data_IF_091096404804
#
_entry.id   IF_091096404804
#
_cell.length_a   1.000
_cell.length_b   1.000
_cell.length_c   1.000
_cell.angle_alpha   90.00
_cell.angle_beta   90.00
_cell.angle_gamma   90.00
#
_symmetry.space_group_name_H-M   'P 1'
#
loop_
_entity.id
_entity.type
_entity.pdbx_description
1 polymer ?
#
# COMPACT_ATOMS: atom_id res chain seq x y z
N UNK A 1 9.64 14.18 12.15
CA UNK A 1 9.74 12.74 12.67
C UNK A 1 9.25 11.44 12.32
N UNK A 2 8.09 11.44 11.97
CA UNK A 2 7.46 10.31 10.87
C UNK A 2 7.98 9.49 10.06
N UNK A 3 8.40 10.45 9.12
CA UNK A 3 9.70 9.85 7.86
C UNK A 3 11.00 9.15 8.34
N UNK A 4 11.23 9.96 9.28
CA UNK A 4 12.59 9.62 10.38
C UNK A 4 12.71 8.02 10.87
N UNK A 5 11.10 8.16 11.51
CA UNK A 5 10.78 6.61 12.38
C UNK A 5 10.47 5.35 11.34
N UNK A 6 9.88 5.55 10.07
CA UNK A 6 9.72 4.99 9.21
C UNK A 6 10.87 4.46 8.42
N UNK A 7 12.07 5.46 7.87
CA UNK A 7 13.52 4.88 7.29
C UNK A 7 13.99 4.36 8.20
N UNK A 8 14.17 4.58 9.65
CA UNK A 8 15.09 4.07 10.52
C UNK A 8 14.81 2.75 10.96
N UNK A 9 13.30 2.39 11.09
CA UNK A 9 12.52 1.12 11.26
C UNK A 9 13.03 0.16 10.04
N UNK A 10 13.02 0.60 8.76
CA UNK A 10 13.61 0.08 7.69
C UNK A 10 14.63 -0.22 7.70
N UNK A 11 15.55 0.48 8.09
CA UNK A 11 17.18 0.62 7.84
C UNK A 11 17.73 -0.35 9.00
N UNK A 12 16.57 -0.57 10.33
CA UNK A 12 17.62 -1.88 11.32
C UNK A 12 16.94 -2.73 10.49
N UNK A 13 15.54 -3.29 9.92
CA UNK A 13 15.55 -4.49 9.01
C UNK A 13 16.38 -5.12 7.87
N UNK A 14 17.76 -3.80 7.74
CA UNK A 14 18.85 -4.18 6.92
C UNK A 14 18.12 -3.63 5.27
N UNK A 15 17.41 -2.46 5.90
CA UNK A 15 17.12 -2.04 3.82
C UNK A 15 18.28 -0.86 3.53
N UNK A 16 18.26 -0.93 2.86
CA UNK A 16 19.34 0.71 1.84
C UNK A 16 18.43 1.48 1.55
N UNK A 17 18.52 2.86 2.29
CA UNK A 17 17.79 3.90 2.29
C UNK A 17 18.06 4.86 0.83
N UNK A 18 16.99 5.19 -0.14
CA UNK A 18 17.52 5.91 -1.06
C UNK A 18 16.77 7.31 -1.40
N UNK A 19 17.01 8.18 -2.33
CA UNK A 19 16.18 8.93 -2.50
C UNK A 19 15.35 8.37 -3.17
N UNK A 20 14.29 10.42 -3.02
CA UNK A 20 12.95 9.87 -3.61
C UNK A 20 13.63 10.37 -5.30
N UNK A 21 13.03 9.53 -5.97
CA UNK A 21 13.62 9.57 -7.75
C UNK A 21 12.46 10.83 -8.18
N UNK A 22 12.91 11.45 -9.32
CA UNK A 22 12.13 12.37 -10.07
C UNK A 22 10.83 11.81 -10.56
N UNK A 23 10.07 13.14 -10.31
CA UNK A 23 8.66 12.64 -10.50
C UNK A 23 8.36 12.57 -12.00
N UNK A 24 9.14 13.21 -12.81
CA UNK A 24 9.06 12.56 -14.55
C UNK A 24 10.11 11.37 -14.23
N UNK A 25 9.65 10.15 -14.69
CA UNK A 25 10.85 9.38 -14.85
C UNK A 25 11.49 9.17 -16.37
N UNK A 26 12.98 9.10 -16.56
CA UNK A 26 13.04 8.71 -18.01
C UNK A 26 12.90 7.97 -19.07
N UNK A 27 12.68 7.87 -19.81
CA UNK A 27 13.12 6.28 -20.85
C UNK A 27 11.53 5.31 -20.36
N UNK A 28 10.83 5.70 -19.79
CA UNK A 28 9.63 5.25 -19.29
C UNK A 28 8.35 5.12 -19.95
N UNK A 29 7.71 4.67 -21.19
CA UNK A 29 6.65 4.95 -22.30
C UNK A 29 5.45 4.74 -21.36
N UNK A 30 5.35 4.08 -20.41
CA UNK A 30 4.16 3.97 -19.20
C UNK A 30 3.44 4.60 -18.57
N UNK A 31 4.52 5.66 -18.44
CA UNK A 31 3.86 6.42 -16.89
C UNK A 31 4.25 7.74 -17.73
N UNK A 32 3.19 9.03 -17.08
CA UNK A 32 3.92 10.10 -17.37
C UNK A 32 4.55 11.05 -16.39
N UNK A 33 4.24 10.35 -14.81
CA UNK A 33 4.53 10.84 -14.29
C UNK A 33 4.75 9.53 -13.00
N UNK A 34 5.90 10.06 -11.94
CA UNK A 34 5.70 9.14 -10.76
C UNK A 34 4.55 8.76 -9.71
N UNK A 35 3.66 7.84 -9.95
CA UNK A 35 2.18 8.00 -9.54
C UNK A 35 2.46 6.86 -8.71
N UNK A 36 3.53 5.63 -7.91
CA UNK A 36 3.77 5.02 -6.60
C UNK A 36 5.01 5.07 -6.59
N UNK A 37 5.26 4.31 -5.18
CA UNK A 37 7.04 4.62 -4.70
C UNK A 37 7.54 3.11 -5.37
N UNK A 38 6.74 2.11 -6.26
CA UNK A 38 7.69 1.35 -6.95
C UNK A 38 7.91 1.42 -7.92
N UNK A 39 7.77 2.44 -9.11
CA UNK A 39 7.69 2.94 -10.32
C UNK A 39 8.86 3.17 -10.78
N UNK A 40 9.87 3.80 -10.05
CA UNK A 40 11.71 3.65 -10.21
C UNK A 40 11.90 2.24 -10.05
N UNK A 41 11.05 1.32 -9.63
CA UNK A 41 12.18 -0.28 -9.39
C UNK A 41 11.47 -1.19 -10.25
N UNK A 42 10.58 -0.81 -11.27
CA UNK A 42 9.90 -1.45 -12.28
C UNK A 42 10.94 -2.77 -13.00
N UNK A 43 11.99 -2.37 -13.32
CA UNK A 43 12.73 -3.37 -13.81
C UNK A 43 13.56 -4.30 -13.26
N UNK A 44 13.06 -4.31 -11.47
CA UNK A 44 13.93 -5.37 -10.64
C UNK A 44 12.89 -6.00 -10.52
N UNK A 45 11.45 -5.50 -10.57
CA UNK A 45 10.21 -6.58 -10.17
C UNK A 45 10.69 -7.53 -11.47
N UNK A 46 10.26 -6.94 -12.94
CA UNK A 46 10.52 -7.45 -14.16
C UNK A 46 11.50 -8.72 -14.26
N UNK A 47 12.89 -8.59 -13.30
CA UNK A 47 13.78 -9.74 -13.40
C UNK A 47 14.81 -9.10 -14.89
N UNK A 48 14.55 -7.90 -15.24
CA UNK A 48 15.32 -7.00 -16.66
C UNK A 48 16.47 -5.92 -15.89
N UNK A 49 16.74 -6.07 -14.96
CA UNK A 49 18.02 -5.87 -14.39
C UNK A 49 17.84 -6.84 -12.69
N UNK A 50 19.29 -6.51 -12.25
CA UNK A 50 19.87 -6.65 -10.76
C UNK A 50 19.89 -5.77 -10.28
N UNK A 51 18.81 -5.88 -8.79
CA UNK A 51 18.76 -4.86 -8.06
C UNK A 51 20.58 -4.70 -7.04
N UNK A 52 21.13 -3.69 -7.09
CA UNK A 52 22.11 -3.68 -6.23
C UNK A 52 22.17 -3.98 -4.53
N UNK A 53 20.70 -3.39 -4.24
CA UNK A 53 20.49 -4.04 -3.12
C UNK A 53 18.90 -4.83 -3.22
N UNK A 54 18.82 -5.84 -2.40
CA UNK A 54 17.70 -6.41 -2.17
C UNK A 54 16.17 -6.15 -1.62
N UNK A 55 16.85 -5.22 -1.02
CA UNK A 55 16.00 -4.41 0.15
C UNK A 55 16.05 -2.94 0.39
N UNK A 56 15.38 -2.29 -0.33
CA UNK A 56 14.97 -0.62 -0.34
C UNK A 56 14.01 -0.37 0.21
N UNK A 57 14.34 0.96 0.91
CA UNK A 57 13.43 2.20 1.42
C UNK A 57 13.51 3.04 0.97
N UNK A 58 12.58 3.95 0.87
CA UNK A 58 12.25 5.79 0.60
C UNK A 58 10.87 6.73 1.06
N UNK A 59 10.92 7.11 0.81
CA UNK A 59 9.79 8.24 0.77
C UNK A 59 9.68 8.96 -0.15
N UNK A 60 8.64 8.48 -1.17
CA UNK A 60 8.75 8.83 -2.79
C UNK A 60 7.58 9.96 -3.04
N UNK A 61 8.35 11.00 -3.27
CA UNK A 61 6.80 11.96 -4.04
C UNK A 61 6.07 11.35 -5.31
N UNK A 62 5.09 11.21 -5.61
CA UNK A 62 3.94 10.80 -6.17
C UNK A 62 2.71 11.92 -6.94
N UNK A 63 2.92 11.61 -8.07
CA UNK A 63 1.43 12.60 -8.67
C UNK A 63 0.84 11.71 -9.34
N UNK A 64 -0.65 11.82 -8.78
CA UNK A 64 -1.33 10.60 -9.64
C UNK A 64 -2.93 11.87 -10.32
N UNK A 65 -2.53 12.30 -11.42
CA UNK A 65 -3.35 13.00 -12.53
C UNK A 65 -3.95 12.66 -13.33
N UNK A 66 -3.09 11.00 -13.81
CA UNK A 66 -3.74 10.57 -15.36
C UNK A 66 -3.69 9.24 -15.21
N UNK A 67 -4.16 8.14 -16.14
CA UNK A 67 -4.06 6.83 -16.20
C UNK A 67 -4.60 5.93 -15.47
N UNK A 68 -4.57 4.75 -15.27
CA UNK A 68 -5.28 4.14 -14.31
C UNK A 68 -5.17 4.50 -12.23
N UNK A 69 -4.24 5.34 -12.32
CA UNK A 69 -4.22 6.35 -11.15
C UNK A 69 -4.36 7.56 -11.03
N UNK A 70 -5.73 7.78 -11.24
CA UNK A 70 -5.73 9.00 -11.33
C UNK A 70 -6.90 9.83 -10.36
N UNK A 71 -6.06 10.36 -9.18
CA UNK A 71 -7.32 10.99 -8.50
C UNK A 71 -8.31 12.17 -8.58
N UNK A 72 -7.99 13.18 -9.66
CA UNK A 72 -8.31 14.36 -9.54
C UNK A 72 -9.79 14.52 -9.63
N UNK A 73 -10.82 13.30 -9.72
CA UNK A 73 -11.83 13.35 -9.83
C UNK A 73 -12.43 13.87 -7.91
N UNK A 74 -11.66 12.79 -7.09
CA UNK A 74 -11.68 12.88 -5.82
C UNK A 74 -11.43 14.26 -4.95
N UNK A 75 -10.17 14.89 -5.85
CA UNK A 75 -9.17 15.84 -5.14
C UNK A 75 -10.54 17.04 -4.73
N UNK A 76 -10.56 17.28 -3.60
CA UNK A 76 -11.47 18.79 -3.42
C UNK A 76 -13.21 17.95 -2.86
N UNK A 77 -13.29 16.43 -2.59
CA UNK A 77 -14.46 16.06 -3.08
C UNK A 77 -14.70 15.42 -1.50
N UNK A 78 -13.16 14.97 -1.24
CA UNK A 78 -13.36 14.30 0.12
C UNK A 78 -12.07 14.81 1.05
N UNK A 79 -11.53 13.94 1.87
CA UNK A 79 -10.93 14.88 3.04
C UNK A 79 -9.22 14.14 3.46
N UNK A 80 -9.26 13.14 1.78
CA UNK A 80 -7.57 12.35 2.09
C UNK A 80 -7.02 11.89 0.74
N UNK A 81 -7.96 13.00 -0.57
CA UNK A 81 -7.04 12.82 -1.91
C UNK A 81 -6.59 13.94 -1.78
N UNK A 82 -5.17 13.95 -2.35
CA UNK A 82 -4.51 15.36 -3.24
C UNK A 82 -3.90 14.68 -4.32
N UNK A 83 -3.82 15.26 -5.48
CA UNK A 83 -2.98 15.14 -6.47
C UNK A 83 -0.77 14.78 -6.36
N UNK A 84 -0.84 15.40 -5.86
CA UNK A 84 0.91 15.33 -5.05
C UNK A 84 0.66 14.77 -3.45
N UNK A 85 1.36 13.56 -3.34
CA UNK A 85 1.50 13.37 -1.97
C UNK A 85 3.04 12.30 -2.05
N UNK A 86 3.10 12.41 -0.97
CA UNK A 86 4.46 11.24 -0.54
C UNK A 86 3.84 9.81 0.33
N UNK A 87 4.62 8.76 -1.12
CA UNK A 87 4.53 7.48 0.02
C UNK A 87 5.57 6.71 0.33
N UNK A 88 5.42 6.37 1.67
CA UNK A 88 6.16 5.81 2.25
C UNK A 88 6.80 4.19 1.72
N UNK A 89 7.57 3.91 1.60
CA UNK A 89 7.75 2.37 0.42
C UNK A 89 8.90 1.44 1.15
N UNK A 90 8.49 0.71 1.22
CA UNK A 90 9.58 -0.85 1.69
C UNK A 90 9.56 -1.62 0.43
N UNK A 91 10.24 -2.03 -0.36
CA UNK A 91 10.62 -3.10 -1.41
C UNK A 91 11.54 -4.45 -1.21
N UNK A 92 11.09 -5.44 -1.13
CA UNK A 92 11.90 -7.19 -1.11
C UNK A 92 12.11 -7.16 -2.88
N UNK A 93 13.28 -7.54 -3.14
CA UNK A 93 13.36 -8.13 -4.71
C UNK A 93 13.68 -9.26 -4.56
N UNK A 94 13.03 -10.45 -4.29
CA UNK A 94 13.44 -11.69 -3.95
C UNK A 94 13.69 -12.31 -2.99
N UNK A 95 14.01 -11.12 -1.78
CA UNK A 95 14.39 -11.70 -0.62
C UNK A 95 13.37 -12.23 0.44
N UNK A 96 12.74 -11.24 1.04
CA UNK A 96 11.85 -11.49 2.02
C UNK A 96 10.51 -11.43 1.35
N UNK A 97 9.40 -11.90 1.84
CA UNK A 97 7.71 -11.84 1.04
C UNK A 97 7.08 -11.64 2.07
N UNK A 98 5.58 -12.58 2.15
CA UNK A 98 4.12 -11.59 3.04
C UNK A 98 4.65 -11.76 4.21
N UNK A 99 5.19 -13.01 4.89
CA UNK A 99 5.69 -13.06 6.42
C UNK A 99 6.16 -11.69 7.17
N UNK A 100 7.65 -11.13 6.85
CA UNK A 100 7.81 -10.45 7.10
C UNK A 100 6.89 -8.86 6.96
N UNK A 101 6.42 -8.75 5.81
CA UNK A 101 6.17 -7.86 5.45
C UNK A 101 5.00 -7.83 6.56
N UNK A 102 4.35 -8.39 6.61
CA UNK A 102 2.96 -8.04 7.04
C UNK A 102 3.24 -7.63 9.10
N UNK A 103 4.52 -8.98 9.70
CA UNK A 103 4.77 -8.44 10.97
C UNK A 103 5.14 -6.79 10.83
N UNK A 104 5.73 -6.76 9.95
CA UNK A 104 6.99 -5.76 10.11
C UNK A 104 5.67 -4.39 10.08
N UNK A 105 4.97 -4.86 9.03
CA UNK A 105 3.87 -2.97 8.98
C UNK A 105 3.13 -3.26 10.33
N UNK A 106 2.91 -4.67 11.01
CA UNK A 106 2.15 -4.35 11.91
C UNK A 106 2.68 -3.90 13.55
N UNK A 107 4.12 -4.16 13.47
CA UNK A 107 5.31 -3.62 14.35
C UNK A 107 5.20 -2.74 14.39
N UNK A 108 5.63 -1.96 13.10
CA UNK A 108 5.54 -0.43 13.02
C UNK A 108 4.44 0.59 12.81
N UNK A 109 3.23 0.27 12.84
CA UNK A 109 2.05 0.96 13.15
C UNK A 109 1.82 1.03 15.23
N UNK A 110 1.62 -0.42 15.32
CA UNK A 110 1.24 -0.30 16.41
C UNK A 110 2.78 -0.15 17.79
N UNK A 111 3.67 -0.53 17.46
CA UNK A 111 4.74 -0.51 18.56
C UNK A 111 5.43 0.84 18.45
N UNK A 112 6.02 1.14 17.44
CA UNK A 112 7.08 2.60 16.84
C UNK A 112 5.84 3.50 16.93
N UNK A 113 4.69 3.73 16.60
CA UNK A 113 3.59 4.78 15.61
C UNK A 113 3.42 4.83 17.15
N UNK A 114 2.32 3.92 17.69
CA UNK A 114 1.47 3.60 18.38
C UNK A 114 0.16 3.96 18.25
N UNK A 115 -0.34 3.18 17.37
CA UNK A 115 -1.77 3.41 16.90
C UNK A 115 -2.59 2.53 17.42
N UNK A 116 -3.42 2.32 18.51
CA UNK A 116 -4.47 1.36 18.98
C UNK A 116 -4.53 -0.02 17.81
N UNK A 117 -4.62 -1.03 18.60
CA UNK A 117 -5.03 -2.23 17.47
C UNK A 117 -6.54 -2.26 17.37
N UNK A 118 -7.09 -1.50 17.73
CA UNK A 118 -8.68 -2.06 18.02
C UNK A 118 -9.20 -0.46 17.18
N UNK A 119 -8.14 0.71 16.68
CA UNK A 119 -8.69 1.31 15.38
C UNK A 119 -8.22 0.52 14.07
N UNK A 120 -7.75 -0.70 13.84
CA UNK A 120 -6.94 -1.00 12.82
C UNK A 120 -8.24 -2.31 12.11
N UNK A 121 -7.75 -2.35 10.96
CA UNK A 121 -8.78 -3.61 9.88
C UNK A 121 -7.95 -3.49 8.89
N UNK A 122 -7.92 -4.74 8.73
CA UNK A 122 -6.69 -5.46 7.56
C UNK A 122 -7.65 -6.27 6.60
N UNK A 123 -7.34 -5.82 5.47
CA UNK A 123 -8.14 -6.81 4.08
C UNK A 123 -7.15 -7.35 3.41
N UNK A 124 -7.89 -8.94 2.77
CA UNK A 124 -6.89 -9.57 2.14
C UNK A 124 -7.62 -9.82 0.92
N UNK A 125 -7.06 -10.61 -0.14
CA UNK A 125 -7.72 -10.57 -1.77
C UNK A 125 -8.33 -11.97 -1.49
N UNK A 126 -9.73 -12.21 -1.96
CA UNK A 126 -10.91 -13.12 -1.76
C UNK A 126 -10.76 -13.87 -3.07
N UNK A 127 -9.84 -13.40 -4.17
CA UNK A 127 -10.27 -14.59 -5.40
C UNK A 127 -10.70 -13.48 -6.40
N UNK A 128 -10.85 -14.39 -7.37
CA UNK A 128 -11.61 -13.66 -8.63
C UNK A 128 -11.96 -14.65 -9.50
N UNK A 129 -13.41 -14.79 -9.89
CA UNK A 129 -13.85 -15.47 -10.78
C UNK A 129 -13.86 -15.09 -12.40
N UNK A 130 -13.57 -14.17 -12.87
CA UNK A 130 -13.05 -13.66 -13.92
C UNK A 130 -12.12 -14.40 -15.26
N UNK A 131 -12.21 -13.45 -15.68
CA UNK A 131 -10.55 -14.10 -17.20
C UNK A 131 -9.34 -14.70 -16.44
N UNK A 132 -9.18 -13.99 -14.99
CA UNK A 132 -8.08 -14.54 -14.60
C UNK A 132 -7.80 -15.39 -13.21
N UNK A 133 -9.30 -16.30 -13.06
CA UNK A 133 -9.43 -16.76 -12.20
C UNK A 133 -8.95 -17.41 -11.19
N UNK A 134 -8.28 -16.14 -10.11
CA UNK A 134 -7.18 -16.23 -9.06
C UNK A 134 -7.79 -16.42 -7.85
N UNK A 135 -7.26 -17.30 -7.07
CA UNK A 135 -7.03 -18.21 -5.82
C UNK A 135 -7.54 -16.72 -4.81
N UNK A 136 -8.33 -16.77 -3.39
CA UNK A 136 -7.82 -16.75 -2.01
C UNK A 136 -6.55 -16.26 -2.35
N UNK A 137 -5.84 -15.03 -1.30
CA UNK A 137 -4.59 -15.28 -0.55
C UNK A 137 -5.06 -15.66 0.84
N UNK A 138 -4.96 -17.22 0.71
CA UNK A 138 -5.13 -17.73 2.17
C UNK A 138 -4.21 -17.36 2.91
N UNK A 139 -2.49 -17.73 2.75
CA UNK A 139 -1.24 -17.30 3.03
C UNK A 139 -2.08 -16.06 3.82
N UNK A 140 -2.00 -14.95 2.87
CA UNK A 140 -2.07 -13.83 4.06
C UNK A 140 -2.56 -14.00 4.51
N UNK A 141 -4.24 -14.37 4.76
CA UNK A 141 -5.38 -14.70 5.97
C UNK A 141 -4.89 -15.11 7.28
N UNK A 142 -4.07 -16.83 6.60
CA UNK A 142 -3.28 -17.03 7.55
C UNK A 142 -2.09 -16.41 8.56
N UNK A 143 -1.40 -15.41 8.05
CA UNK A 143 -0.26 -14.64 8.90
C UNK A 143 -1.24 -13.81 9.41
N UNK A 144 -2.05 -13.22 8.58
CA UNK A 144 -2.82 -11.98 9.57
C UNK A 144 -3.41 -12.60 10.88
N UNK A 145 -4.20 -13.53 10.89
CA UNK A 145 -4.83 -14.58 12.08
C UNK A 145 -4.15 -14.96 12.99
N UNK A 146 -2.63 -14.82 12.65
CA UNK A 146 -1.83 -15.12 13.89
C UNK A 146 -1.62 -13.28 14.75
N UNK A 147 -1.63 -12.55 14.27
CA UNK A 147 -1.36 -11.47 14.69
C UNK A 147 -2.90 -10.72 14.88
N UNK A 148 -3.93 -10.74 14.53
CA UNK A 148 -5.11 -9.85 14.85
C UNK A 148 -6.47 -11.61 14.53
N UNK A 149 -7.49 -10.36 15.65
CA UNK A 149 -8.47 -11.32 15.97
C UNK A 149 -9.08 -11.35 14.26
N UNK A 150 -9.74 -12.61 14.39
CA UNK A 150 -10.30 -13.15 12.73
C UNK A 150 -11.35 -11.52 12.31
N UNK A 151 -12.19 -11.21 13.29
CA UNK A 151 -13.19 -10.80 13.05
C UNK A 151 -12.70 -8.86 12.41
N UNK A 152 -11.76 -8.54 12.38
CA UNK A 152 -10.85 -7.87 11.93
C UNK A 152 -9.89 -8.04 10.42
N UNK A 153 -10.03 -9.33 10.22
CA UNK A 153 -9.44 -9.62 8.61
C UNK A 153 -10.50 -10.25 7.80
N UNK A 154 -10.57 -9.06 6.65
CA UNK A 154 -11.66 -8.76 5.68
C UNK A 154 -11.62 -9.24 4.58
N UNK A 155 -12.40 -9.64 3.33
CA UNK A 155 -12.13 -10.04 2.28
C UNK A 155 -12.44 -8.48 1.34
N UNK A 156 -11.32 -8.41 0.48
CA UNK A 156 -11.41 -7.57 -1.02
C UNK A 156 -11.61 -8.23 -1.86
N UNK A 157 -12.31 -7.55 -2.92
CA UNK A 157 -12.38 -7.94 -3.93
C UNK A 157 -11.14 -7.66 -4.83
N UNK A 158 -10.93 -7.91 -6.40
CA UNK A 158 -9.91 -7.57 -7.12
C UNK A 158 -10.08 -6.18 -7.77
N UNK A 159 -11.09 -5.42 -7.80
CA UNK A 159 -10.73 -3.86 -7.30
C UNK A 159 -9.83 -3.51 -6.36
N UNK A 160 -10.36 -3.59 -4.89
CA UNK A 160 -9.17 -3.43 -3.93
C UNK A 160 -8.42 -4.19 -3.68
N UNK A 161 -8.37 -5.51 -3.33
CA UNK A 161 -7.00 -6.32 -2.93
C UNK A 161 -5.82 -6.43 -4.22
N UNK A 162 -6.38 -6.70 -5.55
CA UNK A 162 -5.65 -6.88 -6.34
C UNK A 162 -4.94 -5.61 -7.13
N UNK A 163 -3.55 -5.24 -6.68
CA UNK A 163 -3.36 -4.57 -7.54
C UNK A 163 -2.21 -4.31 -8.68
N UNK A 164 -2.23 -3.54 -9.70
CA UNK A 164 -1.63 -3.32 -10.92
C UNK A 164 -1.51 -1.88 -10.91
N UNK A 165 -0.15 -1.92 -11.78
CA UNK A 165 0.61 -0.80 -11.56
C UNK A 165 -0.03 -0.20 -12.87
N UNK A 166 -0.53 -0.72 -13.71
CA UNK A 166 -1.59 -0.08 -15.33
C UNK A 166 -1.59 -1.18 -15.82
N UNK A 167 -2.15 -1.08 -17.28
CA UNK A 167 -2.53 -2.06 -18.16
C UNK A 167 -1.62 -2.96 -18.55
N UNK A 168 -0.54 -2.71 -18.26
CA UNK A 168 0.49 -3.92 -18.72
C UNK A 168 1.95 -3.40 -16.99
N UNK A 169 2.30 -4.87 -16.90
CA UNK A 169 3.69 -4.57 -15.29
C UNK A 169 3.26 -5.61 -14.79
N UNK A 170 4.25 -5.31 -13.58
CA UNK A 170 4.30 -5.98 -12.15
C UNK A 170 3.02 -5.79 -11.74
N UNK A 171 2.26 -7.04 -10.95
CA UNK A 171 0.85 -7.17 -10.35
C UNK A 171 0.93 -8.01 -9.47
N UNK A 172 -0.28 -7.97 -8.36
CA UNK A 172 -0.63 -9.39 -8.01
C UNK A 172 -1.55 -8.83 -6.76
N UNK A 173 -1.67 -9.94 -5.47
CA UNK A 173 -3.09 -9.56 -4.44
C UNK A 173 -2.21 -8.86 -3.43
N UNK A 174 -3.00 -7.87 -2.69
CA UNK A 174 -2.38 -6.98 -2.01
C UNK A 174 -3.41 -7.32 -0.44
N UNK A 175 -2.89 -6.70 0.19
CA UNK A 175 -3.27 -6.42 1.67
C UNK A 175 -3.87 -4.85 2.50
N UNK A 176 -4.58 -4.78 2.16
CA UNK A 176 -4.53 -3.13 3.02
C UNK A 176 -4.74 -3.52 4.56
N UNK A 177 -4.28 -2.25 5.00
CA UNK A 177 -4.29 -1.79 6.34
C UNK A 177 -5.11 0.12 6.48
N UNK A 178 -6.33 -0.34 7.34
CA UNK A 178 -6.91 0.64 7.47
C UNK A 178 -7.18 1.10 8.92
N UNK A 179 -7.48 2.46 9.11
CA UNK A 179 -7.96 2.84 10.14
C UNK A 179 -9.16 3.52 10.41
N UNK A 180 -9.60 3.60 11.46
CA UNK A 180 -11.10 3.78 12.23
C UNK A 180 -10.58 5.29 12.93
N UNK A 181 -10.62 6.02 12.51
CA UNK A 181 -10.63 7.46 13.35
C UNK A 181 -11.73 7.89 13.75
N UNK A 182 -12.95 7.35 13.55
CA UNK A 182 -14.45 7.97 14.29
C UNK A 182 -14.11 8.00 15.71
N UNK A 183 -15.47 9.20 16.24
CA UNK A 183 -15.17 8.56 17.93
C UNK A 183 -16.19 7.14 18.40
N UNK A 184 -15.46 7.35 19.89
CA UNK A 184 -16.27 5.92 20.38
C UNK A 184 -18.21 6.06 20.43
N UNK A 185 -18.67 6.86 20.12
CA UNK A 185 -20.02 7.12 20.19
C UNK A 185 -20.48 6.47 18.26
N UNK A 186 -19.67 7.15 17.59
CA UNK A 186 -19.74 6.76 15.92
C UNK A 186 -19.45 5.19 15.76
N UNK A 187 -18.24 4.79 16.53
CA UNK A 187 -18.06 3.14 16.57
C UNK A 187 -19.15 2.54 17.32
N UNK A 188 -19.90 3.06 18.05
CA UNK A 188 -20.61 2.05 19.13
C UNK A 188 -22.09 2.08 17.68
N UNK A 189 -22.14 2.92 17.00
CA UNK A 189 -23.55 3.02 16.06
C UNK A 189 -23.73 2.41 14.97
N UNK A 190 -22.18 2.33 14.49
CA UNK A 190 -21.80 1.54 13.12
C UNK A 190 -20.75 0.66 12.87
N UNK A 191 -20.64 -0.62 12.93
CA UNK A 191 -19.02 -1.35 13.36
C UNK A 191 -18.80 -0.94 12.02
N UNK A 192 -17.16 -0.29 12.12
CA UNK A 192 -16.35 0.12 11.74
C UNK A 192 -15.92 -1.07 10.36
N UNK A 193 -16.05 -2.07 10.26
CA UNK A 193 -15.57 -3.12 9.37
C UNK A 193 -16.77 -3.22 8.05
N UNK A 194 -17.65 -2.59 8.45
CA UNK A 194 -18.96 -2.47 7.20
C UNK A 194 -18.53 -0.99 6.40
N UNK A 195 -17.55 -0.57 6.45
CA UNK A 195 -17.14 1.00 6.37
C UNK A 195 -16.02 0.78 5.56
N UNK A 196 -15.46 -0.39 5.61
CA UNK A 196 -13.58 -0.42 4.92
C UNK A 196 -14.12 -0.48 3.52
N UNK A 197 -13.34 0.24 2.99
CA UNK A 197 -13.66 -0.02 1.23
C UNK A 197 -15.02 0.84 1.14
N UNK A 198 -15.65 1.83 1.20
CA UNK A 198 -16.52 2.25 1.66
C UNK A 198 -16.80 4.01 1.53
N UNK A 199 -15.46 4.38 0.88
CA UNK A 199 -15.29 5.96 0.82
C UNK A 199 -15.53 6.24 2.20
N UNK A 200 -15.68 6.16 3.33
CA UNK A 200 -15.80 6.81 4.70
C UNK A 200 -14.77 8.09 4.51
N UNK A 201 -15.05 8.82 5.14
CA UNK A 201 -14.04 9.89 5.25
C UNK A 201 -13.34 9.60 6.80
N UNK A 202 -13.77 8.56 7.22
CA UNK A 202 -12.80 8.64 8.82
C UNK A 202 -12.59 6.95 8.91
N UNK A 203 -12.69 6.36 7.78
CA UNK A 203 -12.62 4.52 7.96
C UNK A 203 -11.54 4.85 6.66
N UNK A 204 -10.23 4.93 6.67
CA UNK A 204 -9.09 4.78 5.63
C UNK A 204 -8.15 4.22 5.57
N UNK A 205 -7.71 3.76 4.16
CA UNK A 205 -6.96 2.72 3.68
C UNK A 205 -5.76 3.83 4.33
N UNK A 206 -4.22 3.38 4.82
CA UNK A 206 -3.06 4.52 5.46
C UNK A 206 -2.46 3.40 4.49
N UNK A 207 -2.15 1.87 4.21
CA UNK A 207 -0.72 1.15 3.96
C UNK A 207 -1.16 0.08 3.32
N UNK A 208 -0.77 -0.14 2.02
CA UNK A 208 -1.01 -1.01 0.74
C UNK A 208 0.41 -1.98 0.80
N UNK A 209 -0.23 -3.30 1.13
CA UNK A 209 1.01 -4.11 1.00
C UNK A 209 1.04 -5.43 -0.03
N UNK A 210 1.44 -4.89 -1.16
CA UNK A 210 1.21 -5.80 -2.35
C UNK A 210 2.35 -6.79 -2.48
N UNK A 211 1.97 -8.14 -3.00
CA UNK A 211 2.28 -8.93 -2.76
C UNK A 211 2.98 -9.47 -4.59
N UNK A 212 3.88 -8.82 -5.32
CA UNK A 212 4.08 -9.13 -6.81
C UNK A 212 4.47 -10.10 -6.70
N UNK A 213 3.67 -11.24 -7.78
CA UNK A 213 4.04 -12.39 -8.27
C UNK A 213 3.66 -12.25 -9.43
N UNK A 214 2.82 -11.44 -10.26
CA UNK A 214 2.28 -11.63 -11.72
C UNK A 214 3.07 -10.47 -12.21
N UNK A 215 2.50 -10.70 -13.87
CA UNK A 215 3.16 -9.78 -14.61
C UNK A 215 1.79 -9.69 -15.68
N UNK A 216 1.44 -8.48 -15.54
CA UNK A 216 0.10 -8.35 -17.05
C UNK A 216 0.62 -7.81 -17.77
N UNK A 217 0.42 -8.83 -19.39
CA UNK A 217 0.75 -8.89 -20.53
C UNK A 217 0.22 -7.91 -21.35
N UNK A 218 0.85 -7.48 -22.40
CA UNK A 218 -0.27 -6.59 -23.52
C UNK A 218 -1.58 -7.18 -24.08
N UNK A 219 -1.00 -8.77 -23.78
CA UNK A 219 -2.36 -9.52 -24.31
C UNK A 219 -3.61 -9.08 -23.31
N UNK A 220 -3.22 -9.18 -22.07
CA UNK A 220 -3.99 -9.30 -21.19
C UNK A 220 -3.56 -10.34 -20.35
N UNK A 221 -3.30 -11.30 -20.42
CA UNK A 221 -2.71 -12.36 -19.54
C UNK A 221 -1.92 -12.13 -18.40
N UNK A 222 -1.74 -13.27 -17.48
CA UNK A 222 -1.25 -13.05 -16.39
C UNK A 222 0.03 -14.17 -16.67
N UNK A 223 1.49 -13.76 -16.51
CA UNK A 223 2.33 -14.51 -16.13
C UNK A 223 3.02 -14.77 -14.74
N UNK A 224 3.35 -15.53 -14.36
CA UNK A 224 4.45 -15.44 -13.13
C UNK A 224 5.55 -14.67 -13.61
N UNK A 225 5.84 -14.23 -12.57
CA UNK A 225 7.08 -13.16 -11.70
C UNK A 225 8.14 -14.34 -12.20
N UNK A 226 9.64 -14.47 -12.44
CA UNK A 226 10.68 -15.16 -11.98
C UNK A 226 11.08 -15.59 -10.12
N UNK A 227 10.66 -14.13 -9.54
CA UNK A 227 10.13 -14.52 -8.36
C UNK A 227 9.41 -13.39 -7.41
N UNK A 228 8.92 -13.70 -6.44
CA UNK A 228 8.12 -12.94 -5.81
C UNK A 228 8.99 -11.71 -4.60
N UNK A 229 8.01 -10.71 -4.62
CA UNK A 229 8.39 -9.39 -4.47
C UNK A 229 7.54 -8.97 -3.76
N UNK A 230 8.23 -7.80 -2.28
CA UNK A 230 7.35 -7.18 -2.01
C UNK A 230 7.22 -5.84 -2.20
N UNK A 231 5.94 -5.08 -2.50
CA UNK A 231 6.09 -3.69 -2.60
C UNK A 231 4.78 -3.02 -1.89
N UNK A 232 5.41 -2.24 -1.03
CA UNK A 232 4.70 -1.52 0.03
C UNK A 232 4.34 0.08 -0.24
N UNK A 233 3.02 0.78 -0.18
CA UNK A 233 2.94 1.53 0.10
C UNK A 233 1.98 2.65 1.14
N UNK A 234 3.06 3.20 1.84
CA UNK A 234 1.71 3.93 3.22
C UNK A 234 1.75 5.55 2.84
N UNK A 235 0.37 5.88 2.94
CA UNK A 235 -0.07 7.31 2.45
C UNK A 235 0.58 8.16 3.30
N UNK A 236 1.92 9.02 3.30
CA UNK A 236 2.54 9.61 4.04
C UNK A 236 1.36 10.62 5.14
N UNK A 237 0.79 11.21 4.14
CA UNK A 237 -0.13 12.52 4.33
C UNK A 237 -1.20 11.87 5.43
N UNK A 238 -1.83 10.69 5.21
CA UNK A 238 -2.73 10.01 5.79
C UNK A 238 -2.37 9.57 6.91
N UNK A 239 -1.36 8.96 7.55
CA UNK A 239 -0.84 8.76 8.17
C UNK A 239 -0.46 10.13 9.68
N UNK A 240 0.32 10.61 8.95
CA UNK A 240 0.02 12.12 9.79
C UNK A 240 -1.23 12.68 10.39
N UNK A 241 -2.65 12.64 9.35
CA UNK A 241 -3.80 12.52 9.88
C UNK A 241 -4.02 12.06 11.04
N UNK A 242 -3.51 10.69 11.21
CA UNK A 242 -4.14 9.76 12.33
C UNK A 242 -3.20 10.37 13.44
N UNK A 243 -2.19 10.22 13.45
CA UNK A 243 -1.16 10.92 14.54
C UNK A 243 -1.15 12.18 14.72
N UNK A 244 -1.56 13.18 14.04
CA UNK A 244 -1.98 14.70 14.74
C UNK A 244 -3.89 14.66 15.59
N UNK A 245 -4.23 13.09 15.50
CA UNK A 245 -5.41 13.22 15.73
C UNK A 245 -6.35 13.81 14.99
N UNK A 246 -6.27 14.82 13.25
CA UNK A 246 -7.60 15.44 13.02
C UNK A 246 -8.34 14.05 12.18
N UNK A 247 -9.51 14.97 11.37
CA UNK A 247 -10.24 14.47 10.53
C UNK A 247 -9.90 14.74 9.27
N UNK A 248 -8.50 15.39 8.71
CA UNK A 248 -8.61 15.27 7.49
C UNK A 248 -7.17 15.50 7.23
N UNK A 249 -6.68 14.96 5.62
CA UNK A 249 -4.98 15.53 5.61
C UNK A 249 -4.46 16.81 5.26
N UNK A 250 -5.69 17.55 4.65
CA UNK A 250 -5.64 19.23 4.54
C UNK A 250 -5.39 19.75 6.06
N UNK A 251 -6.07 19.19 7.46
CA UNK A 251 -5.87 19.94 8.50
C UNK A 251 -4.21 19.63 9.56
N UNK A 252 -3.43 18.86 8.74
CA UNK A 252 -2.34 18.26 9.07
C UNK A 252 -1.28 19.88 9.01
N UNK A 253 -0.07 19.50 9.87
CA UNK A 253 0.94 20.60 9.43
C UNK A 253 1.66 20.58 8.38
N UNK A 254 1.40 19.82 7.47
CA UNK A 254 2.06 19.73 5.92
C UNK A 254 1.22 20.53 4.76
N UNK A 255 -0.07 21.24 5.25
CA UNK A 255 -0.65 21.75 5.00
C UNK A 255 -0.70 23.47 5.51
#
# INVERSE_FOLDING_TARGET
>A
EIRSHFLNFFKEKSHQIVASSPMVLKDDPTLMFTNSGMAPFKEYFLGNKIPKNTRISDTQKCLRVSGKHNDLEEVGYDTYHHTMFEMLGNWSFGDYFKKEAISWAWELLTEVYGISEDMLYVTIFEGSTDKDNLPIDQEAFDLWKEIVPEDRILMGDKKDNFWEMGEQGPCGPCSEIHVDIRTDEEKATVDGKSLVNRDHPQVVEIWNLVFMQYNRKATGTLEELPSKHIDTGMGFERLCMVLQDVKSNYDTDIF
#
